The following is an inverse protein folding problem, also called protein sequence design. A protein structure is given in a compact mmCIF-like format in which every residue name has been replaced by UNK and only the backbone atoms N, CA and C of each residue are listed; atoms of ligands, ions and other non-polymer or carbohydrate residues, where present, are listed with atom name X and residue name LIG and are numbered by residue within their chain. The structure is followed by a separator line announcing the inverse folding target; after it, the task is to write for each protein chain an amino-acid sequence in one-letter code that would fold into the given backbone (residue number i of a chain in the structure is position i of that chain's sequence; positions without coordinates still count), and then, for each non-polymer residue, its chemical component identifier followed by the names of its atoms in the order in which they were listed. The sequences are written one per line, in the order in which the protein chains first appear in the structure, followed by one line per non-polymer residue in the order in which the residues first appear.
data_IF_657566871667
#
_entry.id   IF_657566871667
#
_cell.length_a   1.000
_cell.length_b   1.000
_cell.length_c   1.000
_cell.angle_alpha   90.00
_cell.angle_beta   90.00
_cell.angle_gamma   90.00
#
_symmetry.space_group_name_H-M   'P 1'
#
loop_
_entity.id
_entity.type
_entity.pdbx_description
1 polymer ?
#
# COMPACT_ATOMS: atom_id res chain seq x y z
N UNK A 1 41.55 -43.39 69.61
CA UNK A 1 42.16 -43.17 68.34
C UNK A 1 40.94 -43.20 67.35
N UNK A 2 39.61 -43.04 67.69
CA UNK A 2 38.84 -42.99 66.62
C UNK A 2 38.00 -41.45 66.35
N UNK A 3 38.82 -40.39 67.35
CA UNK A 3 38.39 -38.97 67.31
C UNK A 3 38.82 -38.24 66.06
N UNK A 4 39.76 -38.32 65.82
CA UNK A 4 40.94 -38.31 65.14
C UNK A 4 40.52 -37.90 63.44
N UNK A 5 39.98 -39.87 62.91
CA UNK A 5 39.74 -40.14 61.57
C UNK A 5 38.58 -39.45 61.32
N UNK A 6 37.30 -38.61 62.30
CA UNK A 6 35.95 -37.52 61.81
C UNK A 6 36.17 -36.79 61.70
N UNK A 7 37.07 -35.81 61.75
CA UNK A 7 37.28 -34.73 61.64
C UNK A 7 37.79 -34.34 60.01
N UNK A 8 38.65 -35.47 59.40
CA UNK A 8 39.10 -35.61 58.21
C UNK A 8 38.53 -36.15 57.15
N UNK A 9 37.06 -36.51 57.50
CA UNK A 9 36.34 -36.53 56.49
C UNK A 9 35.15 -35.55 55.45
N UNK A 10 35.28 -34.13 56.42
CA UNK A 10 34.66 -33.00 55.90
C UNK A 10 34.75 -32.35 55.65
N UNK A 11 36.32 -32.19 54.72
CA UNK A 11 37.12 -31.74 53.99
C UNK A 11 36.87 -31.31 52.60
N UNK A 12 36.43 -32.35 52.18
CA UNK A 12 36.09 -32.76 50.76
C UNK A 12 34.52 -32.59 50.13
N UNK A 13 33.52 -31.51 51.07
CA UNK A 13 32.66 -30.78 49.84
C UNK A 13 33.06 -29.57 48.91
N UNK A 14 33.27 -30.56 47.83
CA UNK A 14 33.26 -29.36 46.79
C UNK A 14 31.99 -29.05 46.05
N UNK A 15 31.35 -27.81 46.85
CA UNK A 15 30.29 -27.43 46.25
C UNK A 15 30.61 -27.09 44.69
N UNK A 16 30.08 -28.13 43.99
CA UNK A 16 29.91 -27.50 42.45
C UNK A 16 29.31 -26.26 42.37
N UNK A 17 29.80 -25.32 41.82
CA UNK A 17 28.26 -24.05 41.37
C UNK A 17 27.98 -24.45 40.42
N UNK A 18 26.61 -25.18 40.42
CA UNK A 18 25.85 -25.26 39.69
C UNK A 18 25.57 -24.45 38.90
N UNK A 19 25.49 -23.04 38.36
CA UNK A 19 25.65 -22.32 38.32
C UNK A 19 26.41 -21.58 37.71
N UNK A 20 27.64 -21.23 36.80
CA UNK A 20 28.48 -20.61 36.87
C UNK A 20 28.37 -18.87 36.67
N UNK A 21 28.91 -18.14 37.39
CA UNK A 21 28.33 -16.45 37.30
C UNK A 21 28.24 -15.79 35.95
N UNK A 22 29.21 -16.42 35.17
CA UNK A 22 29.18 -15.91 33.70
C UNK A 22 28.13 -16.17 33.22
N UNK A 23 27.29 -17.13 33.49
CA UNK A 23 25.86 -17.40 32.75
C UNK A 23 24.58 -17.09 33.26
N UNK A 24 24.39 -16.48 34.82
CA UNK A 24 23.63 -15.89 35.07
C UNK A 24 23.98 -14.32 34.79
N UNK A 25 24.77 -13.62 34.02
CA UNK A 25 25.20 -12.26 33.89
C UNK A 25 24.61 -12.25 32.49
N UNK A 26 25.15 -13.46 31.56
CA UNK A 26 24.47 -13.09 30.08
C UNK A 26 22.89 -13.56 30.41
N UNK A 27 22.44 -14.46 30.76
CA UNK A 27 20.76 -14.62 30.70
C UNK A 27 19.99 -13.29 31.31
N UNK A 28 20.45 -12.69 32.39
CA UNK A 28 20.09 -11.38 32.90
C UNK A 28 20.31 -10.21 31.75
N UNK A 29 21.10 -10.44 31.54
CA UNK A 29 21.32 -9.30 30.44
C UNK A 29 20.78 -9.37 28.91
N UNK A 30 20.64 -10.61 28.54
CA UNK A 30 20.08 -11.21 27.69
C UNK A 30 18.40 -10.99 27.37
N UNK A 31 17.69 -10.87 28.44
CA UNK A 31 16.28 -11.41 28.94
C UNK A 31 16.07 -9.56 28.95
N UNK A 32 16.86 -8.53 29.79
CA UNK A 32 16.45 -7.12 29.85
C UNK A 32 16.64 -7.23 28.53
N UNK A 33 17.45 -7.27 27.42
CA UNK A 33 17.78 -6.53 25.71
C UNK A 33 16.36 -7.40 24.92
N UNK A 34 16.19 -8.30 25.07
CA UNK A 34 15.19 -9.13 23.98
C UNK A 34 13.96 -8.83 24.77
N UNK A 35 13.41 -9.09 26.15
CA UNK A 35 12.05 -8.52 26.14
C UNK A 35 11.65 -7.44 25.84
N UNK A 36 11.64 -6.17 25.78
CA UNK A 36 11.66 -4.71 25.21
C UNK A 36 11.99 -5.02 23.49
N UNK A 37 13.11 -5.20 23.11
CA UNK A 37 13.35 -5.49 21.59
C UNK A 37 12.10 -6.20 20.87
N UNK A 38 11.45 -7.44 21.55
CA UNK A 38 10.79 -8.60 21.36
C UNK A 38 8.91 -7.88 20.97
N UNK A 39 9.08 -7.19 22.22
CA UNK A 39 7.55 -6.23 22.55
C UNK A 39 7.64 -5.30 21.43
N UNK A 40 8.54 -4.47 20.95
CA UNK A 40 8.55 -3.37 20.38
C UNK A 40 8.52 -4.29 18.62
N UNK A 41 9.57 -5.09 18.35
CA UNK A 41 8.87 -5.66 17.04
C UNK A 41 7.71 -5.90 16.59
N UNK A 42 7.30 -6.89 18.09
CA UNK A 42 5.59 -7.33 17.83
C UNK A 42 5.07 -6.32 17.57
N UNK A 43 4.77 -5.47 18.14
CA UNK A 43 3.95 -4.46 17.90
C UNK A 43 4.57 -2.81 16.26
N UNK A 44 5.34 -2.92 16.37
CA UNK A 44 5.97 -2.75 15.14
C UNK A 44 5.42 -3.39 13.72
N UNK A 45 5.41 -4.73 13.82
CA UNK A 45 5.11 -5.39 12.69
C UNK A 45 3.43 -5.57 12.79
N UNK A 46 2.58 -5.94 13.73
CA UNK A 46 1.00 -5.80 13.80
C UNK A 46 0.85 -4.17 13.07
N UNK A 47 1.24 -2.97 13.65
CA UNK A 47 1.14 -1.53 13.22
C UNK A 47 1.48 -1.47 12.31
N UNK A 48 2.39 -2.03 11.47
CA UNK A 48 2.95 -1.40 10.12
C UNK A 48 2.34 -2.24 9.22
N UNK A 49 2.08 -3.63 9.61
CA UNK A 49 1.07 -4.17 8.41
C UNK A 49 -0.36 -3.26 8.10
N UNK A 50 -1.19 -3.07 9.33
CA UNK A 50 -2.10 -2.34 9.11
C UNK A 50 -2.08 -1.36 8.64
N UNK A 51 -0.99 -0.04 8.75
CA UNK A 51 -1.24 0.93 8.21
C UNK A 51 -0.77 1.18 6.85
N UNK A 52 0.06 0.44 6.32
CA UNK A 52 0.71 -0.08 4.94
C UNK A 52 -0.89 -0.48 3.81
N UNK A 53 -1.59 -1.26 4.71
CA UNK A 53 -2.66 -1.77 4.19
C UNK A 53 -3.56 -0.46 4.13
N UNK A 54 -4.00 0.16 4.90
CA UNK A 54 -4.50 1.63 4.91
C UNK A 54 -4.10 2.15 3.22
N UNK A 55 -2.80 2.83 3.96
CA UNK A 55 -2.04 3.83 2.84
C UNK A 55 -2.11 3.34 1.37
N UNK A 56 -2.43 1.72 1.14
CA UNK A 56 -2.17 1.28 -0.31
C UNK A 56 -3.87 1.77 -0.45
N UNK A 57 -5.30 1.24 0.23
CA UNK A 57 -6.18 1.42 -0.03
C UNK A 57 -6.77 2.92 -0.63
N UNK A 58 -5.98 3.37 0.59
CA UNK A 58 -5.85 5.12 -0.05
C UNK A 58 -5.83 5.40 -1.20
N UNK A 59 -4.70 5.25 -1.15
CA UNK A 59 -3.58 5.57 -2.62
C UNK A 59 -4.82 5.06 -3.64
N UNK A 60 -5.44 3.29 -3.90
CA UNK A 60 -6.25 3.71 -4.64
C UNK A 60 -7.34 4.41 -4.80
N UNK A 61 -8.17 4.40 -3.70
CA UNK A 61 -9.62 5.30 -3.29
C UNK A 61 -9.21 6.52 -4.13
N UNK A 62 -8.04 7.69 -3.53
CA UNK A 62 -7.86 8.69 -4.18
C UNK A 62 -7.96 8.56 -6.23
N UNK A 63 -6.38 7.70 -6.15
CA UNK A 63 -6.96 8.05 -7.59
C UNK A 63 -8.08 7.56 -8.71
N UNK A 64 -8.92 6.62 -7.93
CA UNK A 64 -10.13 6.66 -8.51
C UNK A 64 -11.14 7.72 -8.26
N UNK A 65 -10.98 8.22 -7.17
CA UNK A 65 -12.33 9.62 -7.30
C UNK A 65 -11.74 10.60 -8.16
N UNK A 66 -10.24 10.50 -8.55
CA UNK A 66 -9.89 11.49 -9.11
C UNK A 66 -9.94 11.39 -10.88
N UNK A 67 -9.84 10.03 -10.98
CA UNK A 67 -10.15 9.60 -12.40
C UNK A 67 -11.69 9.67 -12.72
N UNK A 68 -12.99 9.02 -11.74
CA UNK A 68 -14.00 9.47 -11.97
C UNK A 68 -14.28 10.80 -11.78
N UNK A 69 -13.52 12.01 -11.44
CA UNK A 69 -14.22 12.93 -11.70
C UNK A 69 -13.77 13.62 -12.47
N UNK A 70 -13.12 13.50 -13.10
CA UNK A 70 -12.06 13.55 -14.17
C UNK A 70 -13.61 12.89 -15.67
N UNK A 71 -13.74 11.88 -15.16
CA UNK A 71 -14.81 11.68 -16.42
C UNK A 71 -16.03 12.18 -16.12
N UNK A 72 -16.44 12.56 -15.26
CA UNK A 72 -17.84 13.72 -14.56
C UNK A 72 -17.72 14.85 -15.45
N UNK A 73 -16.30 15.74 -14.71
CA UNK A 73 -16.43 16.83 -15.53
C UNK A 73 -16.48 17.20 -16.87
N UNK A 74 -15.59 16.19 -17.68
CA UNK A 74 -15.59 16.18 -19.03
C UNK A 74 -17.18 15.87 -19.94
N UNK A 75 -17.71 14.57 -18.96
CA UNK A 75 -19.21 14.89 -19.18
C UNK A 75 -19.77 16.28 -19.18
N UNK A 76 -19.57 16.70 -17.87
CA UNK A 76 -20.74 17.86 -17.38
C UNK A 76 -20.38 19.12 -18.27
N UNK A 77 -19.02 18.97 -18.87
CA UNK A 77 -18.65 20.21 -20.17
C UNK A 77 -19.17 19.75 -21.58
N UNK A 78 -19.17 18.65 -21.98
CA UNK A 78 -20.04 18.36 -23.17
C UNK A 78 -21.71 18.31 -23.08
N UNK A 79 -22.00 17.75 -21.54
CA UNK A 79 -23.46 18.41 -21.51
C UNK A 79 -23.52 19.97 -21.68
N UNK A 80 -22.82 20.62 -21.21
CA UNK A 80 -23.34 22.68 -21.51
C UNK A 80 -23.56 22.91 -22.63
N UNK A 81 -21.85 22.22 -23.05
CA UNK A 81 -21.92 22.68 -25.12
C UNK A 81 -22.98 22.17 -25.52
N UNK A 82 -23.94 21.13 -25.44
CA UNK A 82 -25.04 20.40 -25.99
C UNK A 82 -26.11 21.78 -25.77
N UNK A 83 -26.63 21.52 -24.13
CA UNK A 83 -27.16 23.05 -23.64
C UNK A 83 -27.39 24.51 -24.29
N UNK A 84 -26.03 25.05 -24.29
CA UNK A 84 -25.57 26.20 -24.83
C UNK A 84 -26.10 26.13 -26.36
N UNK A 85 -25.60 25.10 -26.90
CA UNK A 85 -26.37 25.02 -28.62
C UNK A 85 -27.90 24.93 -28.72
N UNK A 86 -28.51 23.93 -27.85
CA UNK A 86 -29.38 23.68 -28.15
C UNK A 86 -30.32 24.97 -27.66
N UNK A 87 -30.02 25.62 -27.12
CA UNK A 87 -30.95 26.83 -26.70
C UNK A 87 -30.73 28.26 -28.27
N UNK A 88 -29.82 27.86 -28.80
CA UNK A 88 -29.18 29.25 -29.90
C UNK A 88 -30.58 29.01 -30.75
N UNK A 89 -30.99 30.41 -31.47
CA UNK A 89 -32.14 30.60 -32.28
C UNK A 89 -31.67 29.84 -33.51
N UNK A 90 -31.18 29.46 -33.83
CA UNK A 90 -30.49 29.16 -35.37
C UNK A 90 -30.39 27.01 -34.92
N UNK A 91 -30.41 26.65 -33.96
CA UNK A 91 -31.01 25.32 -33.30
C UNK A 91 -32.66 25.71 -33.11
N UNK A 92 -33.14 26.02 -32.78
CA UNK A 92 -34.82 26.52 -32.43
C UNK A 92 -35.91 26.63 -33.28
N UNK A 93 -34.71 27.12 -34.45
CA UNK A 93 -35.73 27.27 -35.53
C UNK A 93 -36.04 25.73 -36.69
N UNK A 94 -35.09 24.95 -36.14
CA UNK A 94 -35.89 24.13 -36.80
C UNK A 94 -35.67 23.76 -38.17
N UNK A 95 -34.46 24.81 -38.88
CA UNK A 95 -34.40 24.65 -40.32
C UNK A 95 -32.59 23.74 -40.30
N UNK A 96 -32.98 22.68 -41.33
CA UNK A 96 -31.74 21.73 -41.79
C UNK A 96 -30.49 22.53 -42.04
N UNK A 97 -30.27 23.79 -42.76
CA UNK A 97 -29.29 24.70 -43.75
C UNK A 97 -28.51 25.60 -42.06
N UNK A 98 -29.65 25.96 -41.36
CA UNK A 98 -29.04 26.97 -39.97
C UNK A 98 -28.72 25.91 -38.99
N UNK A 99 -29.05 24.42 -39.15
CA UNK A 99 -28.54 23.45 -37.58
C UNK A 99 -27.06 23.04 -38.09
N UNK A 100 -27.02 22.82 -39.81
CA UNK A 100 -25.94 22.24 -40.25
C UNK A 100 -24.61 22.85 -39.67
N UNK A 101 -24.73 24.37 -39.82
CA UNK A 101 -24.04 25.30 -39.89
C UNK A 101 -23.73 25.27 -38.29
N UNK A 102 -24.43 24.99 -37.17
CA UNK A 102 -24.12 25.14 -35.98
C UNK A 102 -23.62 24.02 -35.63
N UNK A 103 -23.80 22.52 -36.23
CA UNK A 103 -23.40 21.25 -35.87
C UNK A 103 -21.59 20.88 -36.75
N UNK A 104 -21.66 22.19 -37.82
CA UNK A 104 -20.16 21.57 -38.16
C UNK A 104 -18.84 22.73 -37.31
N UNK A 105 -19.64 23.54 -36.66
CA UNK A 105 -18.83 24.60 -36.21
C UNK A 105 -18.88 24.18 -35.17
N UNK A 106 -19.36 22.83 -34.40
CA UNK A 106 -19.36 22.29 -33.02
C UNK A 106 -18.18 21.31 -33.49
N UNK A 107 -17.70 20.54 -34.38
CA UNK A 107 -16.88 19.71 -34.77
C UNK A 107 -15.62 20.13 -35.46
N UNK A 108 -15.91 21.06 -35.80
CA UNK A 108 -14.20 22.46 -36.18
C UNK A 108 -13.93 22.54 -34.83
N UNK A 109 -14.40 23.22 -33.79
CA UNK A 109 -13.20 23.57 -32.37
C UNK A 109 -13.33 22.41 -31.72
N UNK A 110 -14.08 21.67 -31.22
CA UNK A 110 -14.24 20.39 -30.87
C UNK A 110 -13.38 19.28 -31.30
N UNK A 111 -12.30 18.56 -31.51
CA UNK A 111 -11.63 17.83 -32.26
C UNK A 111 -12.28 16.41 -31.34
N UNK A 112 -12.52 16.20 -30.57
CA UNK A 112 -12.83 14.81 -29.96
C UNK A 112 -14.47 14.73 -30.26
N UNK A 113 -15.30 15.65 -30.49
CA UNK A 113 -16.50 15.35 -31.07
C UNK A 113 -16.32 15.49 -33.03
N UNK A 114 -16.71 14.02 -33.26
CA UNK A 114 -16.66 13.44 -34.83
C UNK A 114 -17.65 13.75 -34.96
N UNK A 115 -18.89 14.21 -35.05
CA UNK A 115 -20.35 14.29 -35.20
C UNK A 115 -21.15 14.68 -34.14
N UNK A 116 -21.87 15.91 -34.77
CA UNK A 116 -22.54 16.54 -34.17
C UNK A 116 -23.81 16.46 -35.17
N UNK A 117 -25.30 16.47 -34.33
CA UNK A 117 -26.28 16.11 -35.13
C UNK A 117 -27.71 16.47 -34.64
N UNK A 118 -28.86 16.31 -35.15
CA UNK A 118 -29.97 16.77 -34.65
C UNK A 118 -31.06 15.74 -35.17
N UNK A 119 -31.79 15.73 -33.86
CA UNK A 119 -33.07 14.37 -34.63
C UNK A 119 -34.37 14.51 -33.89
N UNK A 120 -35.21 14.58 -34.76
CA UNK A 120 -36.99 15.00 -34.94
C UNK A 120 -37.47 14.07 -34.05
N UNK A 121 -38.80 14.84 -33.42
CA UNK A 121 -39.43 13.70 -32.36
C UNK A 121 -39.49 12.25 -33.32
N UNK A 122 -40.27 12.06 -34.69
CA UNK A 122 -40.29 10.80 -35.25
C UNK A 122 -38.60 9.98 -35.47
N UNK A 123 -37.36 10.43 -34.66
CA UNK A 123 -36.42 9.77 -35.21
C UNK A 123 -35.95 10.22 -35.62
N UNK A 124 -35.90 11.22 -37.28
CA UNK A 124 -35.41 11.35 -38.50
C UNK A 124 -34.08 12.20 -38.10
N UNK A 125 -32.96 12.16 -38.85
CA UNK A 125 -31.70 13.36 -38.58
C UNK A 125 -32.27 14.78 -39.16
N UNK A 126 -32.20 15.82 -38.98
CA UNK A 126 -32.82 16.73 -39.17
C UNK A 126 -30.87 17.93 -39.37
N UNK A 127 -30.03 17.77 -38.73
CA UNK A 127 -28.68 18.66 -38.79
C UNK A 127 -27.98 17.43 -38.32
N UNK A 128 -27.11 17.95 -39.54
CA UNK A 128 -25.51 16.83 -39.56
C UNK A 128 -24.55 17.91 -39.81
N UNK A 129 -22.94 17.73 -39.28
CA UNK A 129 -22.07 18.70 -39.12
C UNK A 129 -20.93 17.52 -40.45
N UNK A 130 -21.11 16.71 -40.64
CA UNK A 130 -20.76 15.66 -41.88
C UNK A 130 -21.00 15.66 -43.13
N UNK A 131 -21.96 16.41 -43.60
CA UNK A 131 -22.67 16.92 -44.92
C UNK A 131 -23.16 15.07 -45.62
N UNK A 132 -23.15 14.58 -44.67
CA UNK A 132 -23.99 12.80 -45.35
C UNK A 132 -25.27 13.26 -45.22
N UNK A 133 -25.89 12.55 -46.15
CA UNK A 133 -27.60 12.31 -45.86
C UNK A 133 -27.90 11.79 -44.70
N UNK A 134 -29.41 11.79 -44.25
CA UNK A 134 -30.08 12.04 -42.91
C UNK A 134 -29.84 10.76 -42.77
N UNK A 135 -30.00 10.32 -41.24
CA UNK A 135 -30.05 9.08 -40.94
C UNK A 135 -31.06 8.71 -40.35
N UNK A 136 -31.74 7.62 -39.94
CA UNK A 136 -32.82 7.63 -38.51
C UNK A 136 -32.34 6.53 -37.31
N UNK A 137 -32.36 7.89 -36.66
CA UNK A 137 -32.00 7.56 -34.94
C UNK A 137 -33.09 7.28 -33.62
N UNK A 138 -34.46 7.18 -33.91
CA UNK A 138 -35.57 7.01 -33.61
C UNK A 138 -35.34 5.50 -32.41
N UNK A 139 -34.40 4.41 -33.20
CA UNK A 139 -34.22 3.30 -32.74
C UNK A 139 -33.06 3.13 -31.18
N UNK A 140 -32.49 4.35 -31.32
CA UNK A 140 -31.34 4.38 -30.38
C UNK A 140 -31.84 4.83 -28.92
N UNK A 141 -31.18 4.05 -27.80
CA UNK A 141 -31.72 4.66 -26.34
C UNK A 141 -31.32 5.85 -25.95
N UNK A 142 -30.53 6.75 -26.59
CA UNK A 142 -30.04 7.94 -25.87
C UNK A 142 -30.88 9.09 -26.75
N UNK A 143 -31.89 8.43 -27.87
CA UNK A 143 -33.18 9.44 -28.52
C UNK A 143 -34.48 8.89 -27.77
N UNK A 144 -34.43 7.85 -27.38
CA UNK A 144 -35.61 7.92 -26.73
C UNK A 144 -35.81 8.05 -24.91
N UNK A 145 -34.41 8.31 -24.82
CA UNK A 145 -34.70 8.62 -23.29
C UNK A 145 -34.63 10.08 -23.01
N UNK A 146 -34.13 10.89 -23.82
CA UNK A 146 -34.19 12.25 -24.36
C UNK A 146 -35.73 12.65 -24.70
N UNK A 147 -36.66 11.83 -25.46
CA UNK A 147 -37.63 12.29 -25.78
C UNK A 147 -38.76 11.49 -24.61
N UNK A 148 -38.30 10.77 -23.34
CA UNK A 148 -39.05 10.03 -22.56
C UNK A 148 -38.59 11.01 -21.31
N UNK A 149 -38.59 12.48 -21.82
CA UNK A 149 -38.42 13.28 -20.57
C UNK A 149 -37.35 13.46 -19.63
N UNK A 150 -36.50 12.58 -19.97
CA UNK A 150 -34.72 12.99 -19.32
C UNK A 150 -34.12 14.14 -19.56
N UNK A 151 -33.23 14.40 -18.45
CA UNK A 151 -32.68 15.91 -18.64
C UNK A 151 -31.39 15.53 -19.85
N UNK A 152 -31.15 14.46 -20.02
CA UNK A 152 -30.28 13.81 -21.07
C UNK A 152 -30.70 12.16 -21.71
N UNK A 153 -29.55 12.26 -23.05
CA UNK A 153 -29.31 10.54 -23.09
C UNK A 153 -28.24 10.56 -23.20
N UNK A 154 -28.22 9.02 -22.74
CA UNK A 154 -26.09 9.08 -22.94
C UNK A 154 -26.69 7.22 -23.68
N UNK A 155 -25.30 6.69 -24.24
CA UNK A 155 -25.25 5.49 -24.99
C UNK A 155 -23.87 5.47 -25.39
N UNK A 156 -22.70 4.30 -24.86
CA UNK A 156 -21.90 3.52 -25.60
C UNK A 156 -22.20 2.51 -27.01
N UNK A 157 -22.16 2.76 -28.10
CA UNK A 157 -22.41 1.97 -29.19
C UNK A 157 -21.50 1.95 -30.38
N UNK A 158 -21.59 1.16 -31.14
CA UNK A 158 -20.86 1.47 -32.00
C UNK A 158 -22.10 2.07 -33.65
N UNK A 159 -20.80 3.16 -33.80
CA UNK A 159 -21.28 4.23 -34.51
C UNK A 159 -22.35 4.04 -35.80
N UNK A 160 -23.34 4.02 -36.45
CA UNK A 160 -24.41 3.89 -37.61
C UNK A 160 -23.56 4.13 -39.24
N UNK A 161 -22.49 5.25 -38.94
CA UNK A 161 -22.04 5.67 -40.01
C UNK A 161 -20.24 5.45 -39.97
N UNK A 162 -19.99 5.69 -38.78
CA UNK A 162 -18.47 5.04 -38.10
C UNK A 162 -17.85 3.85 -38.28
N UNK A 163 -19.33 2.93 -37.80
CA UNK A 163 -18.30 1.75 -37.92
C UNK A 163 -17.74 1.11 -36.46
N UNK A 164 -17.38 2.25 -35.62
CA UNK A 164 -16.15 2.33 -34.35
C UNK A 164 -17.25 2.57 -33.11
N UNK A 165 -16.34 2.00 -32.22
CA UNK A 165 -16.97 2.76 -30.66
C UNK A 165 -17.47 3.85 -30.29
N UNK A 166 -18.43 4.15 -29.92
CA UNK A 166 -18.55 5.51 -29.38
C UNK A 166 -19.53 5.73 -28.47
N UNK A 167 -18.92 6.97 -27.93
CA UNK A 167 -19.86 7.40 -26.79
C UNK A 167 -20.83 8.78 -27.50
N UNK A 168 -21.93 8.57 -26.93
CA UNK A 168 -23.09 9.52 -27.52
C UNK A 168 -23.38 10.12 -26.46
N UNK A 169 -23.60 11.66 -26.25
CA UNK A 169 -24.20 12.25 -25.68
C UNK A 169 -25.70 13.36 -26.25
N UNK A 170 -26.80 13.21 -25.74
CA UNK A 170 -27.69 13.52 -26.29
C UNK A 170 -28.19 15.12 -25.06
N UNK A 171 -29.16 15.85 -25.81
CA UNK A 171 -30.03 16.70 -24.73
C UNK A 171 -30.95 17.12 -25.57
N UNK A 172 -32.57 17.51 -24.90
CA UNK A 172 -33.46 18.17 -25.66
C UNK A 172 -33.23 19.36 -25.96
N UNK A 173 -33.89 19.54 -27.18
CA UNK A 173 -34.11 20.96 -28.09
C UNK A 173 -35.39 21.51 -27.08
N UNK A 174 -35.72 22.71 -26.49
CA UNK A 174 -36.72 22.90 -25.98
C UNK A 174 -36.95 23.92 -26.67
N UNK A 175 -38.73 24.13 -26.99
CA UNK A 175 -38.95 25.48 -27.19
C UNK A 175 -39.50 25.95 -26.64
N UNK A 176 -40.27 26.93 -27.08
CA UNK A 176 -41.57 27.94 -25.80
C UNK A 176 -42.14 26.80 -24.90
N UNK A 177 -42.47 27.40 -23.52
CA UNK A 177 -43.53 26.34 -22.83
C UNK A 177 -42.88 25.26 -22.48
N UNK A 178 -41.44 24.70 -22.63
CA UNK A 178 -40.80 23.54 -22.58
C UNK A 178 -41.18 22.45 -23.32
N UNK A 179 -41.88 22.54 -24.16
CA UNK A 179 -42.13 21.40 -25.60
C UNK A 179 -40.49 20.87 -26.45
N UNK A 180 -40.19 19.88 -25.81
CA UNK A 180 -39.47 18.78 -26.73
C UNK A 180 -39.67 19.45 -28.18
N UNK A 181 -38.91 20.08 -28.56
CA UNK A 181 -38.81 20.13 -30.51
C UNK A 181 -37.97 18.96 -30.78
N UNK A 182 -36.96 18.50 -30.60
CA UNK A 182 -36.31 17.57 -31.21
C UNK A 182 -35.26 17.45 -30.14
N UNK A 183 -34.23 16.42 -30.65
CA UNK A 183 -32.78 16.41 -29.79
C UNK A 183 -31.26 16.39 -30.54
N UNK A 184 -30.82 17.47 -29.54
CA UNK A 184 -29.88 17.80 -30.18
C UNK A 184 -28.26 16.36 -29.92
N UNK A 185 -27.11 15.78 -30.19
CA UNK A 185 -26.84 14.64 -30.13
C UNK A 185 -24.98 15.04 -30.49
N UNK A 186 -24.10 14.80 -29.44
CA UNK A 186 -22.54 14.88 -30.30
C UNK A 186 -22.35 13.16 -30.13
N UNK A 187 -21.48 12.65 -30.98
CA UNK A 187 -20.64 11.42 -31.44
C UNK A 187 -19.58 11.90 -30.69
N UNK A 188 -18.63 11.39 -29.88
CA UNK A 188 -17.33 11.73 -29.17
C UNK A 188 -16.45 10.54 -29.41
N UNK A 189 -15.19 9.80 -29.86
CA UNK A 189 -14.13 9.12 -29.94
C UNK A 189 -14.07 8.48 -28.07
N UNK A 190 -13.66 7.67 -28.13
CA UNK A 190 -13.33 6.86 -26.67
C UNK A 190 -11.98 7.27 -26.52
N UNK A 191 -11.17 7.27 -27.43
CA UNK A 191 -9.66 7.31 -27.83
C UNK A 191 -9.64 8.70 -26.65
N UNK A 192 -10.23 9.65 -26.77
CA UNK A 192 -9.92 11.12 -25.92
C UNK A 192 -10.23 10.28 -24.36
N UNK A 193 -11.07 9.72 -23.90
CA UNK A 193 -11.52 9.08 -22.87
C UNK A 193 -10.26 8.34 -22.40
N UNK A 194 -9.76 7.52 -23.11
CA UNK A 194 -9.00 6.47 -22.80
C UNK A 194 -7.40 7.26 -22.56
N UNK A 195 -7.18 8.45 -23.43
CA UNK A 195 -6.00 9.14 -22.91
C UNK A 195 -6.02 9.71 -21.92
N UNK A 196 -7.40 10.13 -21.27
CA UNK A 196 -7.24 10.65 -19.96
C UNK A 196 -7.04 9.40 -18.76
N UNK A 197 -7.38 8.18 -19.26
CA UNK A 197 -7.38 7.26 -18.25
C UNK A 197 -5.71 6.95 -18.36
N UNK A 198 -4.93 7.14 -19.19
CA UNK A 198 -3.74 6.16 -19.74
C UNK A 198 -2.60 6.73 -19.28
N UNK A 199 -3.21 8.58 -18.94
CA UNK A 199 -1.75 9.51 -18.18
C UNK A 199 -2.07 9.22 -17.01
N UNK A 200 -2.79 8.81 -15.78
CA UNK A 200 -2.89 8.28 -14.94
C UNK A 200 -1.94 7.52 -15.12
N UNK A 201 -0.30 7.37 -14.09
CA UNK A 201 0.50 6.32 -13.92
C UNK A 201 -0.23 5.89 -12.07
N UNK A 202 -0.44 4.79 -12.27
CA UNK A 202 -0.94 4.03 -10.62
C UNK A 202 0.79 2.66 -10.52
N UNK A 203 1.44 3.50 -10.13
CA UNK A 203 2.78 3.14 -10.06
C UNK A 203 3.15 2.38 -11.17
N UNK A 204 3.98 1.15 -11.35
CA UNK A 204 5.15 0.81 -12.85
C UNK A 204 3.83 -0.29 -13.63
N UNK A 205 3.29 -0.91 -12.64
CA UNK A 205 1.84 -1.95 -12.70
C UNK A 205 0.45 -1.73 -13.33
N UNK A 206 0.33 -0.60 -12.24
CA UNK A 206 -1.15 -0.51 -11.95
C UNK A 206 -1.61 0.36 -13.56
N UNK A 207 -2.83 0.19 -13.65
CA UNK A 207 -3.88 0.65 -14.35
C UNK A 207 -5.47 0.98 -14.34
N UNK A 208 -6.09 1.30 -14.99
CA UNK A 208 -7.75 1.53 -14.51
C UNK A 208 -8.44 1.20 -15.91
N UNK A 209 -9.57 1.15 -15.93
CA UNK A 209 -10.53 0.54 -16.71
C UNK A 209 -11.68 0.87 -16.33
N UNK A 210 -12.35 1.92 -17.55
CA UNK A 210 -13.50 2.27 -17.61
C UNK A 210 -14.38 1.58 -18.18
N UNK A 211 -15.88 0.88 -17.51
CA UNK A 211 -16.52 0.36 -18.06
C UNK A 211 -18.14 1.04 -18.38
N UNK A 212 -18.38 1.09 -19.01
CA UNK A 212 -20.37 1.13 -19.46
C UNK A 212 -21.31 0.90 -18.38
N UNK A 213 -22.51 0.57 -18.22
CA UNK A 213 -23.85 0.50 -17.74
C UNK A 213 -23.80 -1.26 -17.97
N UNK A 214 -23.71 -1.68 -19.01
CA UNK A 214 -23.46 -2.98 -19.66
C UNK A 214 -22.31 -3.86 -18.97
N UNK A 215 -21.31 -3.18 -18.59
CA UNK A 215 -19.91 -3.56 -18.30
C UNK A 215 -18.98 -3.67 -19.20
N UNK A 216 -19.53 -3.07 -20.65
CA UNK A 216 -18.46 -3.26 -21.54
C UNK A 216 -17.00 -2.39 -21.45
N UNK A 217 -15.91 -2.92 -22.26
CA UNK A 217 -14.97 -1.59 -21.88
C UNK A 217 -14.77 -0.25 -22.89
N UNK A 218 -15.06 0.61 -22.00
CA UNK A 218 -15.12 2.05 -22.63
C UNK A 218 -13.28 2.34 -22.66
N UNK A 219 -12.73 1.96 -21.70
CA UNK A 219 -11.02 2.27 -21.92
C UNK A 219 -10.62 1.64 -21.18
N UNK A 220 -9.03 1.58 -21.46
CA UNK A 220 -8.03 0.67 -20.94
C UNK A 220 -6.90 1.34 -20.42
N UNK A 221 -6.46 1.98 -19.07
CA UNK A 221 -5.19 2.36 -18.91
C UNK A 221 -3.73 2.28 -19.29
N UNK A 222 -3.87 0.67 -20.21
CA UNK A 222 -2.18 0.70 -20.69
C UNK A 222 -2.16 0.55 -22.05
N UNK A 223 -3.57 1.89 -22.65
CA UNK A 223 -3.37 2.00 -24.17
C UNK A 223 -3.83 1.49 -25.02
N UNK A 224 -4.61 0.40 -24.96
CA UNK A 224 -5.46 0.02 -25.61
C UNK A 224 -6.57 0.41 -25.66
N UNK A 225 -6.75 1.21 -26.88
CA UNK A 225 -7.90 1.70 -27.64
C UNK A 225 -8.85 0.22 -28.18
N UNK A 226 -10.21 -0.23 -27.36
CA UNK A 226 -10.84 -0.86 -27.66
C UNK A 226 -11.45 -0.80 -29.40
N UNK A 227 -10.83 -1.55 -30.38
CA UNK A 227 -11.60 -1.45 -31.33
C UNK A 227 -12.96 -2.08 -31.62
N UNK A 228 -13.74 -2.89 -30.87
CA UNK A 228 -14.66 -3.49 -30.25
C UNK A 228 -15.40 -3.03 -28.75
N UNK A 229 -16.22 -3.42 -28.90
CA UNK A 229 -16.98 -3.19 -27.17
C UNK A 229 -16.87 -4.50 -26.20
N UNK A 230 -15.57 -4.71 -25.72
CA UNK A 230 -15.75 -5.98 -25.08
C UNK A 230 -16.48 -6.05 -23.99
N UNK A 231 -16.77 -7.72 -23.36
CA UNK A 231 -17.42 -7.55 -22.78
C UNK A 231 -16.58 -8.01 -21.16
N UNK A 232 -16.87 -7.16 -20.29
CA UNK A 232 -15.62 -7.65 -19.26
C UNK A 232 -16.64 -7.96 -17.98
N UNK A 233 -17.93 -8.04 -18.09
CA UNK A 233 -19.05 -8.39 -16.64
C UNK A 233 -18.39 -9.63 -15.89
N UNK A 234 -17.63 -10.60 -16.34
CA UNK A 234 -16.88 -11.95 -15.05
C UNK A 234 -15.88 -11.18 -14.79
N UNK A 235 -15.20 -9.91 -15.29
CA UNK A 235 -14.24 -9.23 -14.18
C UNK A 235 -14.43 -9.29 -12.83
N UNK A 236 -13.23 -9.84 -12.38
CA UNK A 236 -13.08 -10.19 -11.01
C UNK A 236 -13.76 -8.80 -9.77
N UNK A 237 -13.39 -8.12 -10.08
CA UNK A 237 -13.95 -6.15 -9.57
C UNK A 237 -15.38 -6.41 -9.33
N UNK A 238 -15.89 -6.77 -10.68
CA UNK A 238 -17.41 -6.39 -10.52
C UNK A 238 -18.21 -7.48 -9.54
N UNK A 239 -17.51 -8.74 -9.21
CA UNK A 239 -18.34 -9.72 -8.12
C UNK A 239 -17.95 -9.11 -6.77
N UNK A 240 -16.51 -8.55 -6.54
CA UNK A 240 -16.83 -8.20 -5.02
C UNK A 240 -16.99 -6.57 -4.80
N UNK A 241 -17.34 -6.06 -5.73
CA UNK A 241 -17.72 -4.68 -5.91
C UNK A 241 -19.11 -4.62 -4.68
N UNK A 242 -19.93 -5.64 -4.89
CA UNK A 242 -21.37 -5.47 -4.33
C UNK A 242 -21.10 -5.50 -2.94
N UNK A 243 -20.25 -6.57 -2.14
CA UNK A 243 -20.17 -6.23 -0.56
C UNK A 243 -19.62 -5.38 0.21
N UNK A 244 -19.52 -4.23 -0.33
CA UNK A 244 -18.96 -2.83 0.42
C UNK A 244 -18.49 -1.62 -0.41
N UNK A 245 -18.75 -0.26 -0.73
CA UNK A 245 -18.76 0.17 -1.39
C UNK A 245 -17.08 0.75 -0.77
N UNK A 246 -16.76 1.01 -0.10
CA UNK A 246 -15.07 1.35 1.03
C UNK A 246 -14.17 -0.04 0.66
N UNK A 247 -14.00 -1.04 0.79
CA UNK A 247 -12.86 -1.93 0.44
C UNK A 247 -12.19 -2.25 -0.70
N UNK A 248 -10.88 -2.22 -0.30
CA UNK A 248 -9.83 -2.80 -1.44
C UNK A 248 -10.27 -4.17 -1.37
N UNK A 249 -10.00 -5.02 -2.80
CA UNK A 249 -10.23 -6.14 -2.57
C UNK A 249 -9.17 -6.98 -3.33
N UNK A 250 -8.85 -7.64 -3.10
CA UNK A 250 -7.34 -8.80 -3.57
C UNK A 250 -7.60 -10.12 -4.67
N UNK A 251 -7.96 -10.53 -5.60
CA UNK A 251 -8.01 -11.34 -6.74
C UNK A 251 -6.69 -11.92 -7.34
N UNK A 252 -7.22 -12.83 -8.14
CA UNK A 252 -6.06 -13.37 -9.01
C UNK A 252 -6.01 -13.39 -10.70
N UNK A 253 -5.39 -13.11 -11.01
CA UNK A 253 -5.66 -12.43 -12.71
C UNK A 253 -4.47 -13.12 -13.36
N UNK A 254 -4.45 -13.90 -14.35
CA UNK A 254 -2.74 -14.55 -14.72
C UNK A 254 -1.79 -15.26 -13.82
N UNK A 255 -2.35 -15.52 -13.06
CA UNK A 255 -1.26 -16.06 -11.60
C UNK A 255 -0.35 -15.06 -11.19
N UNK A 256 -1.38 -13.69 -11.28
CA UNK A 256 -0.46 -12.66 -10.01
C UNK A 256 -1.93 -12.40 -9.07
N UNK A 257 -1.17 -11.87 -8.09
CA UNK A 257 -2.44 -11.48 -6.90
C UNK A 257 -2.51 -9.57 -7.69
N UNK A 258 -3.55 -9.76 -7.63
CA UNK A 258 -3.46 -8.05 -7.63
C UNK A 258 -4.62 -7.39 -6.69
N UNK A 259 -4.68 -6.20 -6.35
CA UNK A 259 -5.49 -4.98 -5.60
C UNK A 259 -5.93 -4.34 -6.12
N UNK A 260 -7.38 -4.65 -6.30
CA UNK A 260 -8.27 -3.21 -7.00
C UNK A 260 -9.27 -2.88 -5.74
N UNK A 261 -9.67 -1.37 -6.61
CA UNK A 261 -10.46 -0.47 -6.20
C UNK A 261 -11.80 -0.26 -7.08
N UNK A 262 -12.80 0.15 -6.89
CA UNK A 262 -13.70 0.31 -7.96
C UNK A 262 -14.82 1.43 -7.21
N UNK A 263 -15.36 2.14 -8.65
CA UNK A 263 -16.10 3.38 -8.08
C UNK A 263 -17.11 3.73 -9.35
N UNK A 264 -18.31 3.77 -8.72
CA UNK A 264 -19.55 4.46 -10.13
C UNK A 264 -18.87 5.47 -10.51
N UNK A 265 -19.04 6.60 -11.60
CA UNK A 265 -19.04 7.37 -12.06
C UNK A 265 -20.68 7.88 -11.83
N UNK A 266 -21.23 9.54 -12.10
CA UNK A 266 -22.33 9.61 -12.01
C UNK A 266 -22.88 9.56 -13.55
N UNK A 267 -21.99 8.89 -14.60
CA UNK A 267 -23.32 8.25 -15.44
C UNK A 267 -23.47 6.69 -15.45
N UNK A 268 -23.27 6.37 -14.07
CA UNK A 268 -23.26 4.87 -13.76
C UNK A 268 -22.55 3.59 -14.07
N UNK A 269 -21.42 4.21 -14.75
CA UNK A 269 -20.29 3.66 -15.31
C UNK A 269 -19.45 3.50 -14.17
N UNK A 270 -18.45 2.36 -14.26
CA UNK A 270 -17.67 1.43 -13.13
C UNK A 270 -16.44 2.07 -13.62
N UNK A 271 -15.58 2.49 -13.01
CA UNK A 271 -14.25 2.34 -12.81
C UNK A 271 -13.15 1.42 -11.77
N UNK A 272 -12.80 0.96 -12.35
CA UNK A 272 -11.77 0.14 -11.65
C UNK A 272 -10.08 0.60 -11.79
N UNK A 273 -9.64 0.88 -10.55
CA UNK A 273 -8.28 1.20 -10.80
C UNK A 273 -7.63 -0.26 -9.81
N UNK A 274 -6.33 -1.09 -10.56
CA UNK A 274 -5.98 -2.28 -10.41
C UNK A 274 -4.31 -1.88 -10.47
N UNK A 275 -3.43 -2.89 -9.01
CA UNK A 275 -2.49 -2.88 -9.57
C UNK A 275 -1.84 -3.85 -8.77
N UNK A 276 -0.77 -4.42 -8.92
CA UNK A 276 -0.15 -5.71 -8.78
C UNK A 276 0.30 -5.69 -7.43
N UNK A 277 -0.04 -6.86 -6.86
CA UNK A 277 0.08 -7.20 -5.23
C UNK A 277 1.45 -6.74 -4.71
N UNK A 278 2.48 -7.31 -5.00
CA UNK A 278 3.69 -7.12 -5.23
C UNK A 278 4.10 -6.10 -5.43
N UNK A 279 3.83 -5.29 -6.26
CA UNK A 279 3.99 -3.81 -6.17
C UNK A 279 3.65 -2.83 -5.47
N UNK A 280 2.31 -3.07 -4.85
CA UNK A 280 1.54 -1.85 -4.03
C UNK A 280 2.13 -2.70 -2.97
N UNK A 281 2.95 -3.82 -2.43
CA UNK A 281 3.83 -3.99 -1.16
C UNK A 281 4.67 -3.72 -0.77
N UNK A 282 5.90 -4.15 -2.02
CA UNK A 282 7.02 -3.69 -2.12
C UNK A 282 7.61 -2.52 -1.20
N UNK A 283 7.43 -1.66 -0.54
CA UNK A 283 7.90 -0.51 0.08
C UNK A 283 7.74 -1.30 1.54
N UNK A 284 6.49 -2.07 2.16
CA UNK A 284 6.42 -2.71 2.91
C UNK A 284 6.81 -3.54 3.69
N UNK A 285 7.38 -4.59 2.22
CA UNK A 285 7.90 -6.00 2.29
C UNK A 285 9.95 -5.38 2.36
N UNK A 286 9.99 -3.99 1.82
CA UNK A 286 11.41 -3.84 2.16
C UNK A 286 11.36 -3.39 3.50
N UNK A 287 11.06 -2.36 4.02
CA UNK A 287 10.36 -2.20 5.50
C UNK A 287 10.74 -3.12 6.41
N UNK A 288 9.89 -3.77 6.24
CA UNK A 288 9.96 -5.42 7.01
C UNK A 288 11.19 -6.02 7.24
N UNK A 289 11.61 -6.22 5.75
CA UNK A 289 12.98 -7.15 5.83
C UNK A 289 14.34 -6.14 6.58
N UNK A 290 13.88 -4.79 6.14
CA UNK A 290 15.23 -3.62 6.71
C UNK A 290 15.22 -3.76 8.17
N UNK A 291 13.87 -4.05 8.83
CA UNK A 291 13.82 -4.40 10.38
C UNK A 291 13.87 -5.48 10.71
N UNK A 292 14.17 -6.61 10.21
CA UNK A 292 14.36 -7.87 10.44
C UNK A 292 16.23 -7.61 10.55
N UNK A 293 16.66 -7.02 9.57
CA UNK A 293 18.00 -7.44 9.33
C UNK A 293 18.69 -6.55 10.58
N UNK A 294 17.91 -5.21 11.02
CA UNK A 294 18.39 -4.37 11.74
C UNK A 294 18.26 -5.02 13.49
N UNK A 295 17.06 -6.04 13.76
CA UNK A 295 17.41 -6.85 14.89
C UNK A 295 18.01 -7.82 14.95
N UNK A 296 18.61 -8.32 13.69
CA UNK A 296 19.59 -9.36 14.01
C UNK A 296 20.93 -8.86 14.43
N UNK A 297 20.78 -7.76 13.88
CA UNK A 297 22.28 -6.75 13.91
C UNK A 297 22.44 -6.70 15.62
N UNK A 298 21.11 -5.87 16.11
CA UNK A 298 21.12 -5.28 17.23
C UNK A 298 21.48 -6.60 18.56
N UNK A 299 20.90 -7.78 18.20
CA UNK A 299 21.06 -9.35 19.00
C UNK A 299 22.01 -9.64 18.71
N UNK A 300 22.97 -9.72 17.73
CA UNK A 300 24.42 -9.51 17.84
C UNK A 300 25.33 -9.40 18.36
N UNK A 301 25.01 -7.56 18.56
CA UNK A 301 25.64 -6.77 19.20
C UNK A 301 25.69 -7.04 21.06
N UNK A 302 24.01 -7.21 20.92
CA UNK A 302 23.75 -7.35 22.53
C UNK A 302 24.60 -8.90 23.02
N UNK A 303 24.73 -9.81 22.49
CA UNK A 303 24.87 -11.41 22.69
C UNK A 303 26.71 -11.19 22.86
N UNK A 304 27.78 -9.96 22.09
CA UNK A 304 28.47 -10.10 22.33
C UNK A 304 29.46 -8.82 23.29
N UNK A 305 28.55 -8.06 23.48
CA UNK A 305 28.58 -7.48 24.51
C UNK A 305 28.46 -7.53 25.93
N UNK A 306 27.22 -8.77 26.21
CA UNK A 306 27.00 -9.47 27.33
C UNK A 306 28.00 -10.23 27.28
N UNK A 307 28.55 -11.32 26.31
CA UNK A 307 30.01 -12.03 26.84
C UNK A 307 31.29 -11.76 27.56
N UNK A 308 31.60 -10.76 26.16
CA UNK A 308 32.37 -9.66 26.96
C UNK A 308 32.68 -8.96 28.09
N UNK A 309 31.55 -8.23 28.30
CA UNK A 309 31.45 -7.89 29.77
C UNK A 309 31.35 -9.19 31.06
N UNK A 310 30.41 -10.34 31.09
CA UNK A 310 30.27 -11.58 31.39
C UNK A 310 31.96 -12.15 31.68
N UNK A 311 32.84 -12.24 30.26
CA UNK A 311 34.21 -12.77 30.56
C UNK A 311 35.01 -11.33 31.32
N UNK A 312 34.86 -10.76 31.42
CA UNK A 312 35.73 -9.27 32.35
C UNK A 312 35.32 -9.08 33.30
N UNK A 313 34.44 -10.13 33.79
CA UNK A 313 33.78 -9.57 35.40
C UNK A 313 33.90 -10.94 36.07
N UNK A 314 33.92 -12.38 35.60
CA UNK A 314 33.34 -13.58 36.15
C UNK A 314 34.35 -14.04 35.93
N UNK A 315 35.77 -14.02 35.10
CA UNK A 315 37.15 -14.25 35.03
C UNK A 315 37.91 -13.98 35.86
N UNK A 316 37.92 -12.73 36.98
CA UNK A 316 39.05 -12.11 37.40
C UNK A 316 38.23 -12.81 38.73
N UNK A 317 37.14 -12.27 39.27
CA UNK A 317 36.79 -13.00 40.58
C UNK A 317 36.48 -14.29 40.44
N UNK A 318 36.03 -15.12 39.57
CA UNK A 318 37.24 -16.95 39.65
C UNK A 318 38.15 -16.63 40.37
N UNK A 319 39.12 -16.47 39.30
CA UNK A 319 40.59 -16.42 40.11
C UNK A 319 41.20 -15.88 41.50
N UNK A 320 40.72 -15.30 41.53
CA UNK A 320 40.43 -14.30 42.88
C UNK A 320 40.04 -15.19 43.98
N UNK A 321 38.89 -15.94 43.77
CA UNK A 321 38.06 -16.99 44.41
C UNK A 321 39.37 -18.58 44.75
N UNK A 322 39.75 -18.83 43.51
CA UNK A 322 40.61 -20.10 43.75
C UNK A 322 41.93 -19.62 44.50
N UNK A 323 42.55 -18.36 44.31
CA UNK A 323 43.44 -18.15 45.00
C UNK A 323 43.60 -17.70 46.42
N UNK A 324 42.08 -17.24 46.76
CA UNK A 324 41.75 -17.55 48.34
C UNK A 324 41.44 -18.47 48.74
N UNK A 325 41.06 -19.39 48.26
CA UNK A 325 40.85 -20.77 48.62
C UNK A 325 42.64 -21.31 48.94
N UNK A 326 43.82 -20.97 47.96
CA UNK A 326 44.82 -21.40 47.58
C UNK A 326 45.70 -20.93 49.37
N UNK A 327 45.34 -19.70 49.40
CA UNK A 327 45.73 -19.14 50.65
C UNK A 327 45.37 -19.85 51.90
N UNK A 328 43.85 -19.92 51.83
CA UNK A 328 43.41 -20.65 52.98
C UNK A 328 43.93 -22.18 53.10
N UNK A 329 44.82 -22.93 52.62
CA UNK A 329 45.36 -23.89 52.26
C UNK A 329 46.26 -23.93 52.90
N UNK A 330 46.97 -23.09 52.96
CA UNK A 330 48.55 -22.50 53.30
C UNK A 330 49.87 -22.15 52.06
N UNK A 331 48.95 -22.05 50.73
CA UNK A 331 49.64 -22.03 49.95
C UNK A 331 50.10 -20.31 49.40
N UNK A 332 50.68 -19.51 50.63
CA UNK A 332 50.22 -17.73 50.41
C UNK A 332 51.14 -17.46 49.70
N UNK A 333 52.46 -18.19 48.53
CA UNK A 333 53.35 -17.03 47.63
C UNK A 333 52.44 -17.19 46.05
N UNK A 334 51.15 -17.50 45.98
CA UNK A 334 49.86 -16.97 45.14
C UNK A 334 50.09 -15.28 44.22
N UNK A 335 50.83 -15.37 43.20
CA UNK A 335 50.77 -14.04 42.31
C UNK A 335 49.49 -13.84 41.66
N UNK A 336 49.19 -12.61 42.50
CA UNK A 336 47.20 -11.97 42.29
C UNK A 336 48.04 -10.93 41.02
N UNK A 337 47.34 -11.14 40.00
CA UNK A 337 47.35 -10.24 38.60
C UNK A 337 46.51 -9.48 38.68
N UNK A 338 45.41 -9.56 39.16
CA UNK A 338 44.22 -8.28 39.39
C UNK A 338 44.57 -7.42 40.21
N UNK A 339 45.85 -7.32 41.01
CA UNK A 339 46.24 -5.96 42.04
C UNK A 339 46.55 -5.20 41.27
N UNK A 340 46.90 -5.16 40.19
CA UNK A 340 47.33 -3.65 38.87
C UNK A 340 46.01 -2.96 37.99
N UNK A 341 44.12 -3.37 38.76
CA UNK A 341 42.97 -2.92 38.29
C UNK A 341 42.91 -2.00 39.26
N UNK A 342 42.57 -1.23 38.47
CA UNK A 342 41.22 0.59 39.33
C UNK A 342 40.43 0.35 39.36
N UNK A 343 39.51 -1.07 39.39
CA UNK A 343 38.30 -1.30 39.48
C UNK A 343 37.78 -2.02 40.99
N UNK A 344 36.76 -2.49 41.22
CA UNK A 344 36.42 -2.94 42.05
C UNK A 344 37.03 -3.90 42.64
N UNK A 345 37.65 -4.79 41.27
CA UNK A 345 37.67 -6.05 41.82
C UNK A 345 39.43 -6.31 41.94
N UNK A 346 40.17 -5.28 41.53
CA UNK A 346 41.44 -4.74 41.75
C UNK A 346 41.99 -4.25 43.35
N UNK A 347 40.45 -3.26 43.84
CA UNK A 347 40.39 -3.60 45.65
C UNK A 347 40.01 -4.51 45.87
N UNK A 348 39.70 -5.30 45.53
CA UNK A 348 39.38 -7.11 46.40
C UNK A 348 40.59 -7.69 46.14
N UNK A 349 41.46 -7.84 45.25
CA UNK A 349 42.70 -8.46 44.75
C UNK A 349 43.89 -7.80 45.89
N UNK A 350 43.74 -7.03 45.83
CA UNK A 350 44.58 -5.81 47.08
C UNK A 350 44.05 -5.93 48.26
N UNK A 351 43.31 -6.55 48.60
CA UNK A 351 42.66 -7.04 50.24
C UNK A 351 43.11 -8.44 50.27
N UNK A 352 43.14 -9.21 49.18
CA UNK A 352 43.34 -10.96 49.70
C UNK A 352 44.84 -11.11 49.50
N UNK A 353 45.49 -10.27 48.88
CA UNK A 353 47.17 -9.56 48.60
C UNK A 353 47.13 -9.85 50.50
N UNK A 354 47.08 -8.52 50.75
CA UNK A 354 47.06 -8.06 52.14
C UNK A 354 47.14 -9.03 53.29
N UNK A 355 45.78 -9.92 53.00
CA UNK A 355 45.37 -11.45 53.93
C UNK A 355 47.17 -11.69 53.91
N UNK A 356 47.50 -12.53 52.63
CA UNK A 356 47.89 -13.76 52.46
C UNK A 356 49.25 -13.03 53.25
N UNK A 357 49.84 -12.30 53.15
CA UNK A 357 50.95 -11.42 53.56
C UNK A 357 50.91 -11.52 55.06
N UNK A 358 49.68 -11.00 55.76
CA UNK A 358 49.83 -11.15 57.36
C UNK A 358 49.40 -12.29 57.85
N UNK A 359 49.17 -13.34 57.22
CA UNK A 359 49.12 -14.74 57.53
C UNK A 359 50.34 -15.44 57.02
N UNK A 360 51.50 -15.01 56.76
CA UNK A 360 52.70 -15.33 55.81
C UNK A 360 53.51 -14.78 57.26
N UNK A 361 53.55 -13.63 57.86
CA UNK A 361 54.33 -13.20 58.78
C UNK A 361 53.53 -14.01 59.77
N UNK A 362 52.70 -14.08 60.14
CA UNK A 362 52.38 -14.89 61.77
C UNK A 362 52.47 -16.05 61.51
N UNK A 363 52.43 -17.25 60.76
CA UNK A 363 53.49 -18.24 60.57
C UNK A 363 54.58 -17.96 60.87
N UNK A 364 55.44 -17.18 59.95
CA UNK A 364 56.82 -17.20 60.47
C UNK A 364 57.42 -16.83 61.89
N UNK A 365 56.21 -16.10 62.39
CA UNK A 365 56.37 -15.57 63.56
C UNK A 365 56.29 -16.71 64.90
N UNK A 366 55.32 -17.86 64.45
CA UNK A 366 54.73 -18.93 65.02
C UNK A 366 55.63 -20.16 65.14
N UNK A 367 56.77 -20.02 63.58
CA UNK A 367 57.45 -21.00 63.35
C UNK A 367 59.38 -20.65 64.06
N UNK A 368 59.33 -19.43 64.60
CA UNK A 368 60.27 -19.32 65.20
C UNK A 368 60.42 -18.43 66.89
N UNK A 369 59.16 -19.60 67.05
CA UNK A 369 59.04 -19.63 68.97
C UNK A 369 58.97 -21.42 68.65
#
# INVERSE_FOLDING_TARGET
MEKKAMVADKATDRQEVRFKLIYQILITMLVIALVPLGGLWYISIHKSKQEWTTNIYQNLVNNTEHLARSVDEWTATNLRLLEQNASTPAVLGMEAAAQNRVMKSITEVYNWIYLAFTVLPDGQNLGRSDGKPPTYYGDRDYVKQVLGGKAFGQQVLLGKTSNKPAFILAKPIKGDAGKTLGVIAIAMTLEDLSKSITKTRIGESGFALLLDEQNRLIAHGRGEVASELQDFSAHPALKQSSRSDRDSFVFVEGGKKIVAFSQKTNLGWTLIVQQDYREAYAAADEAQRNAILLLLATLIAVVAIAYLLARRLSAPIRNLTTIADEISRGNLGADIKECGRSDEIGALARAIERMGVSLQMAFERLRKR
#
